data_IF_179428332397
#
_entry.id   IF_179428332397
#
_cell.length_a   1.000
_cell.length_b   1.000
_cell.length_c   1.000
_cell.angle_alpha   90.00
_cell.angle_beta   90.00
_cell.angle_gamma   90.00
#
_symmetry.space_group_name_H-M   'P 1'
#
loop_
_entity.id
_entity.type
_entity.pdbx_description
1 polymer ?
#
# COMPACT_ATOMS: atom_id res chain seq x y z
N UNK A 1 -23.10 -0.90 -15.72
CA UNK A 1 -22.19 0.02 -15.05
C UNK A 1 -20.76 -0.89 -15.39
N UNK A 2 -20.93 -2.32 -14.81
CA UNK A 2 -19.55 -3.05 -15.10
C UNK A 2 -18.93 -2.96 -16.71
N UNK A 3 -20.03 -2.74 -17.98
CA UNK A 3 -19.38 -3.18 -19.22
C UNK A 3 -18.89 -1.94 -19.32
N UNK A 4 -19.48 -0.54 -18.90
CA UNK A 4 -19.29 0.89 -19.19
C UNK A 4 -17.96 1.15 -18.84
N UNK A 5 -17.49 1.04 -17.64
CA UNK A 5 -16.60 1.25 -16.60
C UNK A 5 -15.67 0.31 -17.02
N UNK A 6 -15.65 -1.23 -17.59
CA UNK A 6 -14.63 -2.01 -18.33
C UNK A 6 -14.12 -1.47 -19.71
N UNK A 7 -15.11 -1.08 -20.24
CA UNK A 7 -14.85 -0.19 -21.93
C UNK A 7 -14.17 1.25 -21.50
N UNK A 8 -14.55 1.91 -21.07
CA UNK A 8 -13.71 2.87 -20.26
C UNK A 8 -12.42 3.03 -19.42
N UNK A 9 -12.07 1.76 -18.73
CA UNK A 9 -10.85 1.84 -18.02
C UNK A 9 -9.69 1.94 -18.38
N UNK A 10 -9.83 1.83 -20.39
CA UNK A 10 -8.15 1.71 -20.27
C UNK A 10 -7.87 2.84 -21.25
N UNK A 11 -9.33 2.96 -21.93
CA UNK A 11 -9.46 4.50 -22.93
C UNK A 11 -8.90 5.64 -22.11
N UNK A 12 -10.20 5.89 -21.17
CA UNK A 12 -10.58 6.55 -20.27
C UNK A 12 -10.46 6.20 -18.56
N UNK A 13 -9.19 6.01 -17.96
CA UNK A 13 -8.55 5.35 -16.60
C UNK A 13 -9.51 6.75 -15.76
N UNK A 14 -9.35 7.96 -15.75
CA UNK A 14 -10.11 8.46 -15.06
C UNK A 14 -11.49 8.79 -14.96
N UNK A 15 -12.03 8.77 -15.78
CA UNK A 15 -13.46 9.03 -16.09
C UNK A 15 -14.33 7.37 -15.67
N UNK A 16 -13.47 6.20 -15.83
CA UNK A 16 -13.62 4.63 -15.11
C UNK A 16 -14.26 4.82 -14.05
N UNK A 17 -12.82 5.51 -13.09
CA UNK A 17 -12.68 5.45 -11.30
C UNK A 17 -13.96 6.46 -11.67
N UNK A 18 -13.97 7.53 -11.72
CA UNK A 18 -14.92 8.88 -11.65
C UNK A 18 -16.46 8.14 -11.45
N UNK A 19 -17.14 7.69 -12.46
CA UNK A 19 -18.11 6.73 -12.68
C UNK A 19 -18.25 5.83 -11.49
N UNK A 20 -17.26 4.73 -11.22
CA UNK A 20 -17.37 4.76 -9.99
C UNK A 20 -17.23 4.57 -8.40
N UNK A 21 -17.04 5.97 -8.71
CA UNK A 21 -17.13 6.79 -7.21
C UNK A 21 -18.37 7.46 -7.51
N UNK A 22 -18.89 7.59 -7.95
CA UNK A 22 -20.60 8.19 -8.32
C UNK A 22 -21.23 7.32 -8.06
N UNK A 23 -20.73 6.76 -8.76
CA UNK A 23 -22.38 5.43 -8.95
C UNK A 23 -22.37 4.79 -7.08
N UNK A 24 -20.67 4.49 -6.79
CA UNK A 24 -20.98 4.01 -5.25
C UNK A 24 -21.42 5.24 -3.92
N UNK A 25 -21.58 6.49 -4.13
CA UNK A 25 -21.90 7.42 -3.66
C UNK A 25 -23.45 7.76 -3.77
N UNK A 26 -24.23 7.33 -5.02
CA UNK A 26 -25.40 7.42 -5.06
C UNK A 26 -26.43 6.95 -3.96
N UNK A 27 -27.61 7.54 -3.32
CA UNK A 27 -28.31 7.88 -2.09
C UNK A 27 -29.17 6.72 -2.66
N UNK A 28 -29.48 6.14 -3.87
CA UNK A 28 -30.99 5.10 -4.15
C UNK A 28 -30.11 3.50 -4.80
N UNK A 29 -28.84 3.47 -5.42
CA UNK A 29 -27.98 3.08 -5.88
C UNK A 29 -26.78 2.42 -5.59
N UNK A 30 -26.35 3.00 -4.36
CA UNK A 30 -24.99 3.41 -4.29
C UNK A 30 -24.60 1.86 -3.56
N UNK A 31 -25.63 1.31 -2.63
CA UNK A 31 -25.18 -0.48 -2.17
C UNK A 31 -25.26 -1.17 -2.59
N UNK A 32 -26.01 -1.30 -4.11
CA UNK A 32 -26.12 -1.84 -5.57
C UNK A 32 -24.28 -2.29 -6.04
N UNK A 33 -23.93 -0.90 -5.84
CA UNK A 33 -22.80 -0.38 -6.69
C UNK A 33 -21.59 -1.31 -5.86
N UNK A 34 -21.78 -0.60 -4.39
CA UNK A 34 -20.45 -1.03 -3.64
C UNK A 34 -20.50 -2.66 -3.67
N UNK A 35 -21.92 -3.25 -3.40
CA UNK A 35 -22.05 -4.60 -3.54
C UNK A 35 -21.14 -5.38 -4.55
N UNK A 36 -21.89 -4.66 -5.93
CA UNK A 36 -20.81 -5.33 -6.90
C UNK A 36 -19.40 -5.16 -6.87
N UNK A 37 -19.08 -4.44 -6.14
CA UNK A 37 -17.56 -3.89 -6.73
C UNK A 37 -16.53 -5.31 -5.46
N UNK A 38 -17.38 -5.41 -4.37
CA UNK A 38 -16.91 -6.48 -3.36
C UNK A 38 -17.09 -7.76 -4.24
N UNK A 39 -17.63 -8.02 -5.36
CA UNK A 39 -18.15 -9.33 -5.92
C UNK A 39 -16.89 -9.29 -7.17
N UNK A 40 -16.87 -8.24 -7.85
CA UNK A 40 -15.69 -7.78 -8.83
C UNK A 40 -14.25 -8.19 -8.14
N UNK A 41 -14.06 -7.34 -7.04
CA UNK A 41 -12.69 -7.61 -6.69
C UNK A 41 -12.42 -8.95 -6.07
N UNK A 42 -13.28 -10.19 -6.01
CA UNK A 42 -12.97 -11.46 -5.54
C UNK A 42 -13.12 -12.75 -6.84
N UNK A 43 -12.88 -11.84 -8.04
CA UNK A 43 -12.74 -12.48 -9.45
C UNK A 43 -11.44 -12.48 -9.87
N UNK A 44 -11.31 -13.49 -10.47
CA UNK A 44 -10.12 -13.69 -11.31
C UNK A 44 -9.43 -12.57 -12.39
N UNK A 45 -8.48 -12.27 -12.85
CA UNK A 45 -7.86 -11.29 -14.00
C UNK A 45 -8.18 -11.70 -15.24
N UNK A 46 -8.88 -13.31 -15.45
CA UNK A 46 -9.39 -13.58 -16.39
C UNK A 46 -10.82 -12.99 -16.57
N UNK A 47 -11.77 -13.03 -15.75
CA UNK A 47 -13.21 -12.62 -15.56
C UNK A 47 -13.33 -10.96 -15.41
N UNK A 48 -12.42 -10.79 -14.91
CA UNK A 48 -12.40 -9.28 -14.69
C UNK A 48 -11.26 -8.54 -14.98
N UNK A 49 -10.87 -7.78 -16.34
CA UNK A 49 -9.92 -7.13 -16.67
C UNK A 49 -8.66 -6.56 -15.84
N UNK A 50 -7.50 -6.43 -15.51
CA UNK A 50 -6.92 -5.94 -14.82
C UNK A 50 -7.46 -4.54 -14.75
N UNK A 51 -7.39 -3.84 -16.06
CA UNK A 51 -7.84 -2.36 -15.87
C UNK A 51 -8.75 -1.48 -15.41
N UNK A 52 -10.19 -2.56 -14.89
CA UNK A 52 -11.12 -2.08 -14.60
C UNK A 52 -11.16 -2.39 -12.88
N UNK A 53 -10.15 -3.20 -12.51
CA UNK A 53 -9.55 -3.58 -10.74
C UNK A 53 -8.78 -2.76 -10.86
N UNK A 54 -7.99 -2.17 -11.25
CA UNK A 54 -6.95 -0.71 -11.62
C UNK A 54 -8.06 0.49 -11.07
N UNK A 55 -9.17 0.80 -11.56
CA UNK A 55 -10.43 1.77 -11.41
C UNK A 55 -11.05 1.65 -10.77
N UNK A 56 -11.16 0.31 -9.89
CA UNK A 56 -11.86 -0.32 -8.93
C UNK A 56 -11.38 0.17 -7.69
N UNK A 57 -9.92 0.20 -7.47
CA UNK A 57 -8.67 -0.12 -6.54
C UNK A 57 -8.70 1.98 -6.07
N UNK A 58 -8.66 2.49 -7.31
CA UNK A 58 -8.71 3.72 -7.26
C UNK A 58 -9.88 4.40 -6.64
N UNK A 59 -11.63 3.95 -7.32
CA UNK A 59 -12.59 4.23 -6.71
C UNK A 59 -12.38 4.17 -5.02
N UNK A 60 -11.91 2.86 -4.51
CA UNK A 60 -11.77 2.19 -3.29
C UNK A 60 -11.38 3.65 -2.54
N UNK A 61 -10.12 3.61 -3.05
CA UNK A 61 -9.18 5.01 -2.15
C UNK A 61 -10.21 6.18 -2.43
N UNK A 62 -10.88 7.24 -3.28
CA UNK A 62 -11.35 7.79 -3.00
C UNK A 62 -12.80 7.67 -2.04
N UNK A 63 -13.21 6.47 -2.18
CA UNK A 63 -14.34 6.60 -0.84
C UNK A 63 -13.97 6.08 0.46
N UNK A 64 -12.60 5.66 0.65
CA UNK A 64 -12.09 5.37 2.04
C UNK A 64 -12.39 6.30 3.12
N UNK A 65 -12.03 7.40 2.75
CA UNK A 65 -12.74 8.27 3.75
C UNK A 65 -14.25 8.42 4.61
N UNK A 66 -14.94 7.96 3.64
CA UNK A 66 -16.35 7.93 3.83
C UNK A 66 -17.01 6.47 4.20
N UNK A 67 -16.34 5.48 3.49
CA UNK A 67 -16.57 3.70 3.74
C UNK A 67 -15.44 3.19 4.43
N UNK A 68 -14.62 3.89 5.50
CA UNK A 68 -13.02 2.67 5.39
C UNK A 68 -13.05 1.28 5.46
N UNK A 69 -13.63 0.93 6.64
CA UNK A 69 -13.95 -0.39 6.89
C UNK A 69 -14.14 -1.34 5.18
N UNK A 70 -15.05 -0.91 4.54
CA UNK A 70 -15.60 -1.32 3.57
C UNK A 70 -14.35 -1.47 2.47
N UNK A 71 -13.93 -0.43 2.26
CA UNK A 71 -12.86 -0.07 1.38
C UNK A 71 -11.57 -1.10 1.66
N UNK A 72 -11.37 -0.82 2.80
CA UNK A 72 -10.26 -1.79 3.21
C UNK A 72 -10.91 -3.42 2.66
N UNK A 73 -11.69 -3.74 2.88
CA UNK A 73 -12.20 -5.12 2.37
C UNK A 73 -12.25 -5.64 1.16
N UNK A 74 -12.59 -4.43 0.58
CA UNK A 74 -12.66 -4.21 -0.79
C UNK A 74 -11.03 -4.79 -1.82
N UNK A 75 -10.16 -3.51 -1.21
CA UNK A 75 -8.94 -3.77 -1.61
C UNK A 75 -7.98 -5.18 -0.97
N UNK A 76 -8.64 -5.79 0.17
CA UNK A 76 -7.89 -6.95 0.18
C UNK A 76 -8.42 -8.16 -0.56
N UNK A 77 -9.93 -8.15 -0.59
CA UNK A 77 -9.86 -9.24 -1.73
C UNK A 77 -9.67 -9.00 -2.79
N UNK A 78 -9.51 -7.41 -3.61
CA UNK A 78 -8.94 -7.08 -4.80
C UNK A 78 -6.90 -7.75 -5.28
N UNK A 79 -6.58 -7.72 -4.21
CA UNK A 79 -4.72 -8.11 -3.76
C UNK A 79 -5.01 -9.73 -3.35
N UNK A 80 -6.03 -10.24 -3.05
CA UNK A 80 -6.36 -12.18 -2.84
C UNK A 80 -6.59 -12.23 -4.41
N UNK A 81 -7.04 -11.88 -5.39
CA UNK A 81 -7.43 -12.65 -6.66
C UNK A 81 -6.95 -11.49 -7.78
N UNK A 82 -5.61 -10.93 -7.49
CA UNK A 82 -4.93 -11.10 -8.43
C UNK A 82 -3.42 -11.19 -8.81
N UNK A 83 -2.79 -11.53 -9.45
CA UNK A 83 -0.86 -10.92 -9.55
C UNK A 83 -0.54 -10.11 -10.76
N UNK A 84 -1.34 -8.82 -11.43
CA UNK A 84 -1.14 -7.91 -12.07
C UNK A 84 -0.79 -6.92 -11.29
N UNK A 85 0.87 -6.45 -11.94
CA UNK A 85 1.29 -5.46 -10.68
C UNK A 85 0.45 -4.17 -10.74
N UNK A 86 0.00 -3.87 -11.86
CA UNK A 86 -0.70 -2.59 -11.76
C UNK A 86 -1.84 -2.53 -10.91
N UNK A 87 -2.47 -3.65 -10.96
CA UNK A 87 -3.51 -3.60 -9.29
C UNK A 87 -3.05 -3.72 -8.14
N UNK A 88 -1.83 -4.54 -7.87
CA UNK A 88 -1.08 -5.04 -6.89
C UNK A 88 -0.43 -2.99 -6.41
N UNK A 89 -0.06 -2.30 -7.40
CA UNK A 89 0.17 -1.34 -6.97
C UNK A 89 -0.82 0.06 -6.95
N UNK A 90 -2.00 -0.36 -7.51
CA UNK A 90 -3.09 0.75 -7.26
C UNK A 90 -3.71 0.36 -5.59
N UNK A 91 -4.17 -1.11 -5.68
CA UNK A 91 -3.73 -1.35 -3.87
C UNK A 91 -3.37 -0.84 -3.30
N UNK A 92 -1.97 -0.89 -3.68
CA UNK A 92 -0.43 -0.38 -2.55
C UNK A 92 -0.84 0.96 -2.44
N UNK A 93 -1.71 1.72 -3.35
CA UNK A 93 -1.34 3.26 -3.67
C UNK A 93 -2.89 3.68 -2.72
N UNK A 94 -3.88 2.80 -2.91
CA UNK A 94 -5.56 3.18 -2.06
C UNK A 94 -5.13 3.33 -0.52
N UNK A 95 -4.53 2.16 -0.45
CA UNK A 95 -4.00 2.29 1.12
C UNK A 95 -3.52 2.69 1.77
N UNK A 96 -2.34 3.85 1.38
CA UNK A 96 -1.73 5.05 1.33
C UNK A 96 -2.60 6.21 2.27
N UNK A 97 -4.17 6.21 1.64
CA UNK A 97 -5.24 7.17 2.06
C UNK A 97 -5.59 6.63 3.16
N UNK A 98 -5.82 5.52 3.29
CA UNK A 98 -6.47 4.52 4.42
C UNK A 98 -5.49 5.20 5.88
N UNK A 99 -4.10 4.72 5.43
CA UNK A 99 -3.05 5.24 6.53
C UNK A 99 -2.88 6.25 6.76
N UNK A 100 -3.33 7.53 6.17
CA UNK A 100 -3.85 8.45 6.53
C UNK A 100 -4.87 8.88 7.84
N UNK A 101 -6.23 7.90 7.77
CA UNK A 101 -6.64 8.01 8.73
C UNK A 101 -5.80 7.41 10.39
N UNK A 102 -5.52 8.27 11.42
CA UNK A 102 -4.51 7.49 12.48
C UNK A 102 -5.33 6.08 13.01
N UNK A 103 -6.95 6.51 13.13
CA UNK A 103 -7.36 5.12 13.85
C UNK A 103 -7.01 4.15 13.14
N UNK A 104 -6.91 3.60 11.92
CA UNK A 104 -6.70 2.97 10.82
C UNK A 104 -5.15 1.90 10.41
N UNK A 105 -4.09 2.90 11.16
CA UNK A 105 -2.54 2.89 11.10
C UNK A 105 -2.37 1.53 11.67
N UNK A 106 -2.88 1.17 13.39
CA UNK A 106 -2.26 -0.39 13.41
C UNK A 106 -3.29 -1.44 12.80
N UNK A 107 -4.30 -1.09 11.73
CA UNK A 107 -5.05 -2.51 11.41
C UNK A 107 -3.92 -2.49 10.02
N UNK A 108 -4.06 -1.46 9.36
CA UNK A 108 -3.23 -1.50 7.79
C UNK A 108 -1.91 -2.15 8.26
N UNK A 109 -1.20 -1.55 9.26
CA UNK A 109 0.33 -2.64 9.63
C UNK A 109 0.40 -3.32 9.75
N UNK A 110 -0.79 -3.98 10.40
CA UNK A 110 -1.27 -5.20 10.61
C UNK A 110 -1.46 -6.23 9.43
N UNK A 111 -2.10 -5.68 8.82
CA UNK A 111 -2.55 -6.07 7.52
C UNK A 111 -1.68 -6.68 6.26
N UNK A 112 -0.36 -5.35 6.46
CA UNK A 112 0.90 -5.51 5.67
C UNK A 112 1.37 -6.64 6.42
N UNK A 113 1.55 -6.56 7.15
CA UNK A 113 2.74 -8.07 8.02
C UNK A 113 1.50 -9.07 7.89
N UNK A 114 0.37 -9.51 7.89
CA UNK A 114 -0.01 -10.44 7.01
C UNK A 114 0.09 -10.71 6.00
N UNK A 115 0.32 -10.14 5.37
CA UNK A 115 -0.05 -10.06 3.75
C UNK A 115 1.30 -10.19 3.21
N UNK A 116 2.62 -9.77 3.53
CA UNK A 116 4.29 -10.13 3.62
C UNK A 116 4.54 -11.64 3.55
N UNK A 117 3.27 -12.78 4.48
CA UNK A 117 3.42 -13.86 4.40
C UNK A 117 2.28 -14.43 4.46
N UNK A 118 1.81 -14.16 3.27
CA UNK A 118 0.33 -15.06 2.75
C UNK A 118 1.33 -15.60 1.56
N UNK A 119 0.07 -16.86 1.13
CA UNK A 119 0.53 -17.89 0.06
C UNK A 119 0.52 -16.99 -1.43
N UNK A 120 -0.41 -16.06 -1.08
CA UNK A 120 -0.99 -15.56 -2.16
C UNK A 120 -0.34 -14.32 -2.81
N UNK A 121 0.65 -14.91 -3.97
CA UNK A 121 1.49 -13.54 -4.50
C UNK A 121 0.79 -12.35 -4.78
N UNK A 122 -0.36 -12.04 -5.18
CA UNK A 122 -0.61 -10.47 -4.88
C UNK A 122 -1.09 -9.56 -3.96
N UNK A 123 -1.18 -10.52 -2.69
CA UNK A 123 -1.23 -9.98 -1.68
C UNK A 123 0.44 -9.66 -0.81
N UNK A 124 1.28 -10.44 -1.02
CA UNK A 124 2.53 -9.84 -0.95
C UNK A 124 3.33 -8.62 -1.57
N UNK A 125 3.21 -8.64 -3.09
CA UNK A 125 3.21 -7.58 -3.92
C UNK A 125 2.44 -6.43 -3.27
N UNK A 126 1.29 -6.42 -3.48
CA UNK A 126 0.70 -5.37 -3.12
C UNK A 126 1.11 -4.68 -1.70
N UNK A 127 1.46 -5.54 -0.86
CA UNK A 127 1.81 -4.80 0.51
C UNK A 127 3.69 -4.58 0.38
N UNK A 128 3.95 -4.82 -0.47
CA UNK A 128 5.45 -4.08 -0.88
C UNK A 128 5.23 -2.89 -1.91
N UNK A 129 4.35 -3.01 -3.02
CA UNK A 129 3.37 -1.39 -2.98
C UNK A 129 3.29 -0.52 -2.27
N UNK A 130 2.48 -0.58 -0.95
CA UNK A 130 1.79 -0.20 0.05
C UNK A 130 2.88 0.50 0.73
N UNK A 131 4.05 -0.54 1.45
CA UNK A 131 5.18 0.19 1.70
C UNK A 131 5.86 0.85 1.13
N UNK A 132 6.00 0.65 -0.25
CA UNK A 132 6.96 1.72 -1.17
C UNK A 132 6.01 3.00 -0.79
N UNK A 133 4.78 3.44 -1.53
CA UNK A 133 4.04 4.49 -1.70
C UNK A 133 4.07 5.00 0.01
N UNK A 134 4.23 4.27 0.95
CA UNK A 134 4.30 5.10 2.20
C UNK A 134 5.62 5.48 2.72
N UNK A 135 6.50 4.85 2.31
CA UNK A 135 8.30 5.33 2.54
C UNK A 135 8.41 5.90 1.83
N UNK A 136 7.86 6.46 0.13
CA UNK A 136 8.38 7.82 -0.65
C UNK A 136 7.90 9.16 0.21
N UNK A 137 6.53 8.82 0.96
CA UNK A 137 6.05 9.86 1.51
C UNK A 137 6.92 10.87 2.84
N UNK A 138 6.76 12.16 3.00
CA UNK A 138 7.51 12.48 3.91
C UNK A 138 6.83 13.81 4.40
N UNK A 139 6.85 13.76 6.08
CA UNK A 139 5.96 15.15 6.26
C UNK A 139 6.23 16.65 5.93
N UNK A 140 5.89 17.79 6.54
CA UNK A 140 6.26 18.78 6.09
C UNK A 140 7.36 19.09 6.74
N UNK A 141 8.18 18.61 7.63
CA UNK A 141 9.69 18.78 7.82
C UNK A 141 10.32 17.97 7.56
N UNK A 142 9.66 17.60 6.44
CA UNK A 142 10.65 16.50 5.73
C UNK A 142 11.27 14.56 6.46
N UNK A 143 10.35 14.46 7.44
CA UNK A 143 10.66 13.40 8.33
C UNK A 143 9.98 11.78 7.43
N UNK A 144 9.95 10.94 7.50
CA UNK A 144 9.19 10.29 6.56
C UNK A 144 8.25 9.66 7.38
N UNK A 145 7.16 9.56 6.74
CA UNK A 145 5.88 9.07 7.02
C UNK A 145 5.47 7.73 7.88
N UNK A 146 6.19 6.95 7.66
CA UNK A 146 6.00 5.86 8.77
C UNK A 146 7.14 6.31 9.50
N UNK A 147 8.28 6.50 10.00
CA UNK A 147 8.74 7.06 11.19
C UNK A 147 8.03 7.85 12.25
N UNK A 148 7.19 8.89 11.56
CA UNK A 148 6.40 10.12 11.91
C UNK A 148 5.23 9.64 12.80
N UNK A 149 4.76 8.47 12.28
CA UNK A 149 3.24 8.20 11.89
C UNK A 149 2.84 6.82 12.94
N UNK A 150 4.12 5.50 13.23
CA UNK A 150 3.47 4.23 13.46
C UNK A 150 3.83 4.15 14.93
N UNK A 151 3.16 2.82 15.32
CA UNK A 151 3.17 3.12 17.31
C UNK A 151 4.65 2.38 17.29
N UNK A 152 4.53 2.83 18.60
CA UNK A 152 6.37 2.60 19.58
C UNK A 152 6.71 0.85 19.83
N UNK A 153 5.92 -0.21 19.71
CA UNK A 153 6.41 -1.17 20.40
C UNK A 153 7.44 -1.69 19.22
N UNK A 154 6.41 -1.93 18.23
CA UNK A 154 7.06 -2.68 16.95
C UNK A 154 7.45 -2.31 15.64
N UNK A 155 7.53 -0.73 16.06
CA UNK A 155 8.13 0.03 14.57
C UNK A 155 9.60 -0.70 14.08
N UNK A 156 10.64 -0.76 14.54
CA UNK A 156 11.84 -0.17 13.64
C UNK A 156 11.67 -1.81 12.92
N UNK A 157 11.53 -2.77 13.67
CA UNK A 157 12.11 -4.10 13.20
C UNK A 157 11.20 -4.77 12.18
N UNK A 158 9.71 -4.34 12.25
CA UNK A 158 8.93 -3.66 10.98
C UNK A 158 9.59 -3.66 10.11
N UNK A 159 9.90 -2.22 10.30
CA UNK A 159 10.15 -1.63 9.13
C UNK A 159 11.17 -2.25 8.78
N UNK A 160 12.37 -2.24 9.40
CA UNK A 160 13.66 -3.23 8.83
C UNK A 160 13.50 -4.63 7.98
N UNK A 161 12.63 -5.40 8.53
CA UNK A 161 11.97 -6.94 7.62
C UNK A 161 11.47 -6.10 6.84
N UNK A 162 10.73 -4.88 6.33
CA UNK A 162 9.74 -4.81 5.55
C UNK A 162 10.92 -3.99 4.29
N UNK A 163 11.98 -3.34 4.49
CA UNK A 163 13.11 -2.93 3.96
C UNK A 163 13.52 -3.94 3.45
N UNK A 164 14.05 -4.94 4.02
CA UNK A 164 14.73 -5.93 3.63
C UNK A 164 13.84 -7.00 2.54
N UNK A 165 12.39 -7.04 2.80
CA UNK A 165 12.20 -7.75 1.67
C UNK A 165 12.29 -6.72 0.51
N UNK A 166 12.02 -5.89 0.52
CA UNK A 166 11.98 -5.08 -0.89
C UNK A 166 13.31 -5.23 -1.43
N UNK A 167 14.51 -5.03 -0.89
CA UNK A 167 15.68 -5.70 -0.97
C UNK A 167 15.92 -6.60 -2.18
N UNK A 168 15.12 -8.13 -1.11
CA UNK A 168 15.35 -9.14 -1.45
C UNK A 168 14.75 -9.30 -3.17
N UNK A 169 13.34 -8.61 -2.92
CA UNK A 169 12.32 -8.46 -4.05
C UNK A 169 12.79 -7.42 -5.50
N UNK A 170 14.24 -7.00 -5.39
CA UNK A 170 14.09 -5.74 -5.93
C UNK A 170 13.34 -5.66 -7.23
N UNK A 171 14.07 -7.27 -7.87
CA UNK A 171 13.64 -7.37 -9.42
C UNK A 171 12.33 -7.04 -9.86
N UNK A 172 11.69 -7.52 -8.95
CA UNK A 172 10.27 -7.66 -9.19
C UNK A 172 9.20 -6.37 -8.93
N UNK A 173 9.77 -5.18 -8.53
CA UNK A 173 9.67 -3.88 -7.95
C UNK A 173 9.47 -2.89 -8.90
N UNK A 174 8.64 -1.72 -9.24
CA UNK A 174 8.50 -0.82 -9.91
C UNK A 174 10.11 0.08 -9.35
N UNK A 175 11.29 0.30 -10.29
CA UNK A 175 12.43 0.35 -9.96
C UNK A 175 12.33 1.89 -9.27
N UNK A 176 11.25 2.99 -10.41
CA UNK A 176 10.97 4.30 -9.76
C UNK A 176 10.38 4.67 -8.44
N UNK A 177 9.62 3.87 -7.94
CA UNK A 177 9.31 4.31 -6.86
C UNK A 177 10.02 3.10 -5.56
N UNK A 178 10.90 2.47 -5.95
CA UNK A 178 11.73 1.91 -5.14
C UNK A 178 13.04 3.11 -4.50
N UNK A 179 13.60 3.57 -5.69
CA UNK A 179 14.32 5.04 -5.48
C UNK A 179 13.91 5.77 -5.45
N UNK A 180 12.11 6.33 -5.39
CA UNK A 180 11.59 7.41 -4.35
C UNK A 180 11.58 7.27 -3.34
N UNK A 181 11.69 5.62 -2.82
CA UNK A 181 11.47 5.78 -1.19
C UNK A 181 12.49 5.56 -0.63
N UNK A 182 13.52 5.36 -1.32
CA UNK A 182 14.99 5.51 -0.64
C UNK A 182 15.63 6.75 -0.86
N UNK A 183 15.26 7.09 -1.82
CA UNK A 183 15.36 9.29 -1.66
C UNK A 183 15.30 9.40 -0.85
N UNK A 184 13.99 9.35 -0.37
CA UNK A 184 13.36 9.98 0.64
C UNK A 184 13.94 10.02 2.36
N UNK A 185 14.46 8.77 2.19
CA UNK A 185 14.71 8.13 3.27
C UNK A 185 16.20 8.72 3.89
N UNK A 186 16.64 8.54 2.79
CA UNK A 186 18.51 9.30 2.77
C UNK A 186 18.28 10.66 2.70
N UNK A 187 17.74 11.33 1.94
CA UNK A 187 17.68 12.56 2.25
C UNK A 187 16.36 13.46 3.70
N UNK A 188 16.07 12.46 4.24
CA UNK A 188 15.37 12.93 5.34
C UNK A 188 17.05 12.05 6.65
N UNK A 189 17.42 11.48 6.63
CA UNK A 189 19.32 10.94 7.26
C UNK A 189 20.12 12.19 6.95
N UNK A 190 20.00 13.01 6.04
CA UNK A 190 21.51 14.10 5.34
C UNK A 190 20.42 15.49 6.41
N UNK A 191 18.67 15.66 6.00
CA UNK A 191 18.50 16.97 6.48
C UNK A 191 17.82 17.13 7.96
N UNK A 192 17.84 16.08 8.48
CA UNK A 192 17.13 15.75 10.11
C UNK A 192 18.53 16.51 10.77
N UNK A 193 19.64 16.13 10.50
CA UNK A 193 20.80 16.62 10.95
C UNK A 193 21.16 18.22 11.31
N UNK A 194 20.47 18.73 10.34
CA UNK A 194 20.57 20.43 10.66
C UNK A 194 19.37 21.05 11.28
N UNK A 195 18.41 20.09 11.98
CA UNK A 195 17.72 20.20 12.62
C UNK A 195 17.49 19.97 14.29
N UNK A 196 18.46 20.48 14.76
CA UNK A 196 18.48 20.32 16.48
C UNK A 196 17.31 19.79 17.18
N UNK A 197 16.49 19.74 16.54
CA UNK A 197 14.76 19.77 17.24
C UNK A 197 14.61 17.78 16.97
N UNK A 198 14.99 17.60 16.24
CA UNK A 198 14.86 16.42 15.40
C UNK A 198 16.11 15.64 15.30
N UNK A 199 16.96 15.80 16.35
CA UNK A 199 18.13 14.91 15.68
C UNK A 199 18.18 13.25 15.89
N UNK A 200 17.09 13.15 17.03
CA UNK A 200 16.92 11.64 17.70
C UNK A 200 15.93 10.81 16.94
N UNK A 201 15.89 11.39 15.35
CA UNK A 201 15.66 10.70 14.22
C UNK A 201 15.87 10.33 13.08
N UNK A 202 17.28 10.81 12.99
CA UNK A 202 18.32 10.32 12.41
C UNK A 202 19.09 9.11 12.64
N UNK A 203 19.40 8.58 13.67
CA UNK A 203 19.61 7.25 14.56
C UNK A 203 18.78 6.24 14.13
N UNK A 204 17.22 6.33 14.05
CA UNK A 204 16.20 5.51 13.87
C UNK A 204 16.45 5.26 12.17
N UNK A 205 16.46 6.02 11.08
CA UNK A 205 16.44 5.79 9.94
C UNK A 205 17.62 4.85 9.25
N UNK A 206 19.05 5.39 9.84
CA UNK A 206 20.39 4.35 10.08
C UNK A 206 20.07 3.20 10.66
N UNK A 207 19.42 2.93 11.64
CA UNK A 207 19.56 1.51 12.28
C UNK A 207 18.51 1.08 11.48
N UNK A 208 17.29 1.53 11.00
CA UNK A 208 16.58 0.64 10.23
C UNK A 208 17.20 -0.15 9.11
N UNK A 209 17.78 1.01 8.16
CA UNK A 209 18.18 0.83 6.71
C UNK A 209 19.70 -0.07 7.05
N UNK A 210 20.40 -0.15 8.45
CA UNK A 210 21.39 -1.03 8.46
C UNK A 210 20.86 -2.21 8.72
N UNK A 211 19.51 -2.02 9.82
CA UNK A 211 19.21 -3.61 9.97
C UNK A 211 19.06 -4.38 8.50
N UNK A 212 18.04 -3.61 7.68
CA UNK A 212 17.73 -4.38 6.57
C UNK A 212 18.21 -5.32 5.53
N UNK A 213 20.11 -4.09 5.76
CA UNK A 213 20.65 -4.28 4.66
C UNK A 213 21.78 -5.90 5.79
N UNK A 214 22.38 -5.94 7.09
CA UNK A 214 23.04 -6.50 7.58
C UNK A 214 22.88 -7.57 8.41
N UNK A 215 21.36 -7.53 9.05
CA UNK A 215 21.37 -7.87 10.18
C UNK A 215 21.04 -9.97 9.66
N UNK A 216 21.76 -10.70 10.16
CA UNK A 216 21.39 -12.27 9.85
C UNK A 216 20.09 -12.61 9.67
N UNK A 217 19.97 -13.34 9.07
CA UNK A 217 18.43 -14.37 8.98
C UNK A 217 18.06 -15.12 10.36
N UNK A 218 18.12 -14.42 11.23
CA UNK A 218 18.08 -14.89 12.83
C UNK A 218 16.71 -14.75 13.19
N UNK A 219 16.08 -13.52 12.19
CA UNK A 219 14.46 -13.41 13.21
C UNK A 219 13.78 -14.51 12.63
N UNK A 220 13.14 -15.18 13.21
CA UNK A 220 12.39 -16.27 13.27
C UNK A 220 11.01 -15.90 12.27
N UNK A 221 10.70 -14.59 12.49
CA UNK A 221 9.35 -14.05 11.52
C UNK A 221 9.99 -14.76 9.71
N UNK A 222 11.07 -14.98 9.55
CA UNK A 222 11.86 -15.25 7.81
C UNK A 222 12.27 -16.81 7.63
N UNK A 223 12.13 -17.23 9.03
CA UNK A 223 12.87 -18.65 8.96
C UNK A 223 11.48 -19.95 8.91
N UNK A 224 10.81 -19.67 8.62
CA UNK A 224 9.69 -20.58 8.39
C UNK A 224 9.07 -21.43 6.80
N UNK A 225 9.91 -20.70 5.95
CA UNK A 225 9.99 -20.85 4.88
C UNK A 225 11.49 -21.23 4.06
N UNK A 226 12.03 -21.88 4.08
CA UNK A 226 12.81 -22.77 3.58
C UNK A 226 12.21 -23.92 2.92
#
# INVERSE_FOLDING_TARGET
MREIAGQWAQPLPEQARDLLTVAALDTGTGRRARDAYLTWARRSDQDIPPHLKVALAQACERLADIYPTMMLLRLTELAAHTDHEDVTNAVGQALTVLWDQPKNRKDIQGQLAEWSRSPEKGRRTAAHHAFLHLAARTTEVGCPVLLATAHEDMHRAWQAARWRGLLMDHATLPPSLLQQALTAWMNAATSLQDLQDLQDLQDPILTILQHAVYEPQTDTVYAADR
#
